data_IF_269145795753
#
_entry.id   IF_269145795753
#
_cell.length_a   1.000
_cell.length_b   1.000
_cell.length_c   1.000
_cell.angle_alpha   90.00
_cell.angle_beta   90.00
_cell.angle_gamma   90.00
#
_symmetry.space_group_name_H-M   'P 1'
#
loop_
_entity.id
_entity.type
_entity.pdbx_description
1 polymer ?
#
# COMPACT_ATOMS: atom_id res chain seq x y z
N UNK A 1 -30.59 13.89 3.12
CA UNK A 1 -30.61 14.29 4.30
C UNK A 1 -31.25 12.88 4.99
N UNK A 2 -32.36 12.52 4.71
CA UNK A 2 -33.02 11.63 6.05
C UNK A 2 -32.54 10.40 5.79
N UNK A 3 -31.82 9.59 4.36
CA UNK A 3 -31.57 8.51 4.62
C UNK A 3 -29.87 8.47 5.39
N UNK A 4 -29.36 9.35 5.33
CA UNK A 4 -27.70 9.79 6.31
C UNK A 4 -28.34 9.76 7.69
N UNK A 5 -29.34 9.69 7.99
CA UNK A 5 -29.61 10.01 9.99
C UNK A 5 -30.73 8.94 10.25
N UNK A 6 -30.69 8.01 8.85
CA UNK A 6 -31.33 6.82 9.99
C UNK A 6 -30.47 5.52 9.03
N UNK A 7 -29.13 5.89 9.13
CA UNK A 7 -28.43 5.01 9.23
C UNK A 7 -28.27 3.93 8.01
N UNK A 8 -28.78 4.10 6.74
CA UNK A 8 -28.55 3.32 5.44
C UNK A 8 -27.55 3.72 5.05
N UNK A 9 -26.97 3.08 4.22
CA UNK A 9 -26.32 2.60 3.05
C UNK A 9 -26.76 3.45 1.94
N UNK A 10 -25.92 4.24 1.29
CA UNK A 10 -25.47 5.84 0.77
C UNK A 10 -24.66 4.85 -0.45
N UNK A 11 -25.99 4.67 -1.78
CA UNK A 11 -25.22 5.15 -2.73
C UNK A 11 -25.31 5.93 -4.14
N UNK A 12 -24.49 5.97 -4.66
CA UNK A 12 -24.08 7.16 -5.58
C UNK A 12 -25.36 7.30 -6.30
N UNK A 13 -26.25 6.77 -6.45
CA UNK A 13 -27.53 7.06 -7.47
C UNK A 13 -28.63 7.36 -6.34
N UNK A 14 -28.39 7.34 -5.09
CA UNK A 14 -29.24 8.11 -4.71
C UNK A 14 -29.34 9.63 -4.32
N UNK A 15 -28.40 10.08 -5.38
CA UNK A 15 -28.28 11.57 -5.28
C UNK A 15 -28.49 12.41 -6.53
N UNK A 16 -28.74 13.23 -6.61
CA UNK A 16 -29.81 13.89 -7.73
C UNK A 16 -28.34 14.37 -9.59
N UNK A 17 -28.93 14.21 -9.66
CA UNK A 17 -27.96 14.37 -11.05
C UNK A 17 -27.02 16.05 -11.19
N UNK A 18 -27.44 16.94 -10.18
CA UNK A 18 -26.87 17.98 -9.86
C UNK A 18 -25.51 17.67 -8.91
N UNK A 19 -26.25 16.97 -7.81
CA UNK A 19 -25.09 17.06 -6.58
C UNK A 19 -24.08 15.76 -7.22
N UNK A 20 -24.41 14.79 -8.45
CA UNK A 20 -23.44 14.11 -8.90
C UNK A 20 -22.54 14.63 -9.95
N UNK A 21 -22.69 16.08 -10.32
CA UNK A 21 -22.10 16.52 -10.98
C UNK A 21 -20.86 17.48 -9.92
N UNK A 22 -21.39 17.65 -9.06
CA UNK A 22 -20.77 18.32 -8.41
C UNK A 22 -19.66 17.77 -7.37
N UNK A 23 -20.38 16.39 -7.02
CA UNK A 23 -19.08 15.18 -6.63
C UNK A 23 -18.26 14.75 -7.47
N UNK A 24 -18.61 14.77 -8.62
CA UNK A 24 -17.34 14.66 -9.78
C UNK A 24 -16.41 15.72 -10.39
N UNK A 25 -17.09 16.81 -10.34
CA UNK A 25 -15.97 17.72 -10.41
C UNK A 25 -15.14 17.97 -9.20
N UNK A 26 -15.68 17.86 -7.48
CA UNK A 26 -15.00 18.10 -6.57
C UNK A 26 -13.95 16.71 -6.29
N UNK A 27 -14.35 15.75 -6.90
CA UNK A 27 -12.97 14.49 -6.92
C UNK A 27 -11.87 14.95 -8.41
N UNK A 28 -12.47 15.38 -9.37
CA UNK A 28 -11.61 15.81 -10.29
C UNK A 28 -10.03 17.20 -9.95
N UNK A 29 -10.92 18.24 -9.12
CA UNK A 29 -10.05 19.00 -8.55
C UNK A 29 -9.33 18.65 -7.36
N UNK A 30 -9.36 17.75 -7.11
CA UNK A 30 -9.16 16.95 -5.90
C UNK A 30 -9.47 18.13 -4.40
N UNK A 31 -10.10 18.37 -4.09
CA UNK A 31 -11.13 18.79 -3.24
C UNK A 31 -11.37 18.29 -1.87
N UNK A 32 -12.16 16.99 -2.57
CA UNK A 32 -12.46 15.60 -1.69
C UNK A 32 -11.54 15.14 -0.92
N UNK A 33 -10.02 15.26 -1.70
CA UNK A 33 -8.68 14.59 -0.98
C UNK A 33 -8.70 15.31 0.52
N UNK A 34 -8.90 16.75 0.35
CA UNK A 34 -8.62 17.43 1.69
C UNK A 34 -9.60 17.33 3.02
N UNK A 35 -10.74 16.15 2.86
CA UNK A 35 -11.66 15.68 3.20
C UNK A 35 -11.38 14.55 3.99
N UNK A 36 -10.59 13.76 3.35
CA UNK A 36 -10.29 12.04 3.73
C UNK A 36 -8.54 12.65 4.65
N UNK A 37 -8.84 12.33 5.84
CA UNK A 37 -7.74 11.91 6.90
C UNK A 37 -6.78 11.06 6.20
N UNK A 38 -5.23 11.19 5.68
CA UNK A 38 -4.58 9.78 5.62
C UNK A 38 -4.38 9.17 6.66
N UNK A 39 -4.91 7.55 6.38
CA UNK A 39 -4.14 6.59 7.23
C UNK A 39 -2.62 6.96 7.87
N UNK A 40 -2.72 6.98 8.97
CA UNK A 40 -1.22 6.87 9.75
C UNK A 40 -0.67 5.74 10.16
N UNK A 41 0.07 4.45 9.09
CA UNK A 41 0.28 3.33 9.67
C UNK A 41 0.67 2.65 11.09
N UNK A 42 0.29 2.07 11.64
CA UNK A 42 0.41 1.67 13.01
C UNK A 42 2.04 1.74 13.41
N UNK A 43 2.80 0.60 12.22
CA UNK A 43 4.44 0.98 12.49
C UNK A 43 4.81 2.01 12.64
N UNK A 44 4.20 2.91 12.33
CA UNK A 44 5.33 4.54 12.11
C UNK A 44 5.21 4.88 13.78
N UNK A 45 3.89 4.50 14.16
CA UNK A 45 3.55 5.37 15.43
C UNK A 45 4.56 5.02 16.71
N UNK A 46 4.85 5.50 17.49
CA UNK A 46 5.84 5.73 18.79
C UNK A 46 5.76 3.70 19.95
N UNK A 47 4.67 3.80 20.13
CA UNK A 47 3.67 2.51 20.62
C UNK A 47 4.22 1.38 20.00
N UNK A 48 4.31 1.66 18.59
CA UNK A 48 4.93 0.23 17.72
C UNK A 48 6.71 0.00 17.74
N UNK A 49 6.98 0.84 18.50
CA UNK A 49 8.65 0.81 19.28
C UNK A 49 8.91 -0.06 20.11
N UNK A 50 7.39 0.24 20.96
CA UNK A 50 7.61 -0.75 22.23
C UNK A 50 6.82 -2.16 22.60
N UNK A 51 6.44 -2.37 21.44
CA UNK A 51 6.36 -3.73 20.41
C UNK A 51 7.66 -4.63 20.92
N UNK A 52 7.54 -5.58 22.30
CA UNK A 52 8.99 -6.71 22.69
C UNK A 52 8.76 -7.67 22.65
N UNK A 53 8.96 -8.86 21.94
CA UNK A 53 8.65 -10.10 21.57
C UNK A 53 9.58 -10.87 22.73
N UNK A 54 9.20 -12.01 23.26
CA UNK A 54 10.07 -12.90 23.44
C UNK A 54 10.89 -14.04 22.83
N UNK A 55 12.04 -14.67 22.78
CA UNK A 55 12.67 -15.29 22.16
C UNK A 55 11.77 -16.50 21.48
N UNK A 56 10.48 -16.78 22.04
CA UNK A 56 9.77 -17.70 22.10
C UNK A 56 8.31 -17.29 21.58
N UNK A 57 8.64 -15.73 20.99
CA UNK A 57 7.24 -14.85 20.28
C UNK A 57 6.45 -14.50 21.02
N UNK A 58 6.20 -14.90 22.55
CA UNK A 58 5.15 -14.07 23.28
C UNK A 58 5.32 -12.82 23.14
N UNK A 59 4.55 -11.66 23.33
CA UNK A 59 4.03 -10.69 24.03
C UNK A 59 4.78 -10.57 25.16
N UNK A 60 5.89 -9.34 25.05
CA UNK A 60 6.44 -8.83 26.80
C UNK A 60 5.84 -7.62 27.50
N UNK A 61 5.21 -7.10 26.68
CA UNK A 61 5.04 -5.93 27.09
C UNK A 61 3.08 -5.73 26.78
N UNK A 62 2.12 -5.89 27.80
CA UNK A 62 0.92 -6.26 27.81
C UNK A 62 0.26 -4.62 28.26
N UNK A 63 -0.09 -4.05 27.15
CA UNK A 63 -0.89 -2.21 27.88
C UNK A 63 -1.66 -2.58 29.17
N UNK A 64 -1.00 -1.89 30.02
CA UNK A 64 -2.11 -1.99 31.24
C UNK A 64 -3.30 -1.56 31.19
N UNK A 65 -4.50 -2.47 31.29
CA UNK A 65 -6.00 -1.51 31.17
C UNK A 65 -5.88 -0.73 32.65
N UNK A 66 -5.60 0.07 32.42
CA UNK A 66 -6.42 0.84 33.25
C UNK A 66 -7.96 1.22 34.06
N UNK A 67 -8.04 0.39 34.34
CA UNK A 67 -9.57 -0.17 35.09
C UNK A 67 -10.04 1.13 36.26
N UNK A 68 -10.76 1.92 36.12
CA UNK A 68 -11.36 2.62 36.59
C UNK A 68 -10.84 4.43 37.58
N UNK A 69 -11.21 5.38 36.84
CA UNK A 69 -12.00 6.28 37.07
C UNK A 69 -12.70 7.08 35.95
N UNK A 70 -13.86 7.40 36.50
CA UNK A 70 -15.03 7.47 35.70
C UNK A 70 -14.82 9.53 35.95
N UNK A 71 -14.92 10.12 34.55
CA UNK A 71 -15.70 11.38 34.09
C UNK A 71 -14.70 11.69 32.90
N UNK A 72 -15.80 11.35 31.86
CA UNK A 72 -16.03 12.88 30.55
C UNK A 72 -15.01 13.32 29.98
N UNK A 73 -14.43 12.95 29.00
CA UNK A 73 -13.75 13.97 27.86
C UNK A 73 -13.62 13.15 26.79
N UNK A 74 -14.63 13.26 25.73
CA UNK A 74 -14.57 12.60 24.50
C UNK A 74 -13.76 13.19 23.62
N UNK A 75 -12.27 13.38 23.44
CA UNK A 75 -11.17 13.64 22.59
C UNK A 75 -10.14 13.47 22.86
N UNK A 76 -9.61 11.98 23.55
CA UNK A 76 -8.10 11.36 23.52
C UNK A 76 -8.42 10.09 22.67
N UNK A 77 -8.01 10.05 21.49
CA UNK A 77 -7.95 8.97 20.93
C UNK A 77 -7.45 7.60 21.31
N UNK A 78 -7.68 6.21 20.99
CA UNK A 78 -7.80 4.71 21.99
C UNK A 78 -6.74 4.67 20.82
N UNK A 79 -5.48 5.19 20.56
CA UNK A 79 -4.33 4.62 20.15
C UNK A 79 -3.43 3.61 20.59
N UNK A 80 -3.79 2.93 21.56
CA UNK A 80 -3.42 1.14 21.86
C UNK A 80 -4.26 0.51 21.08
N UNK A 81 -5.59 0.90 20.31
CA UNK A 81 -6.11 -0.28 20.23
C UNK A 81 -6.27 -0.63 18.25
N UNK A 82 -4.90 0.56 17.39
CA UNK A 82 -5.10 0.30 15.82
C UNK A 82 -3.29 -0.41 16.20
N UNK A 83 -2.63 -1.09 17.25
CA UNK A 83 -1.54 -1.90 17.25
C UNK A 83 -2.15 -3.12 17.19
N UNK A 84 -1.72 -4.38 16.40
CA UNK A 84 -2.37 -5.43 16.86
C UNK A 84 -1.49 -6.32 17.73
N UNK A 85 -2.20 -6.95 18.68
CA UNK A 85 -1.81 -7.63 19.90
C UNK A 85 -0.43 -8.06 19.35
N UNK A 86 0.37 -9.16 20.16
CA UNK A 86 1.30 -9.86 19.75
C UNK A 86 0.71 -11.02 20.38
N UNK A 87 1.08 -12.59 20.26
CA UNK A 87 0.09 -13.63 20.34
C UNK A 87 0.74 -13.73 22.37
N UNK A 88 -0.26 -14.28 23.16
CA UNK A 88 -0.16 -14.14 24.18
C UNK A 88 0.43 -15.28 24.69
N UNK A 89 0.27 -16.71 23.78
CA UNK A 89 1.59 -17.59 23.98
C UNK A 89 2.84 -18.04 22.84
N UNK A 90 3.42 -19.00 23.69
CA UNK A 90 4.59 -19.03 22.80
C UNK A 90 4.67 -19.65 21.67
N UNK A 91 4.97 -18.83 20.68
CA UNK A 91 4.96 -19.51 19.23
C UNK A 91 5.51 -20.61 19.01
N UNK A 92 4.74 -22.41 18.60
CA UNK A 92 5.57 -22.95 18.83
C UNK A 92 6.87 -22.81 17.78
N UNK A 93 8.43 -23.93 17.93
CA UNK A 93 9.24 -24.07 16.93
C UNK A 93 9.13 -24.46 15.85
N UNK A 94 9.41 -23.91 14.44
CA UNK A 94 9.29 -24.43 13.32
C UNK A 94 9.94 -25.79 13.35
N UNK A 95 10.23 -27.07 13.92
CA UNK A 95 10.91 -27.96 14.01
C UNK A 95 9.66 -29.01 15.16
N UNK A 96 8.75 -28.05 15.14
CA UNK A 96 7.42 -28.81 15.89
C UNK A 96 6.43 -29.04 14.96
N UNK A 97 6.57 -28.09 13.68
CA UNK A 97 5.75 -28.36 12.47
C UNK A 97 5.78 -29.19 11.40
N UNK A 98 7.21 -28.85 11.37
CA UNK A 98 7.62 -29.63 10.05
C UNK A 98 9.35 -30.43 9.97
N UNK A 99 9.23 -31.47 9.97
CA UNK A 99 10.66 -32.56 10.00
C UNK A 99 11.67 -31.81 9.14
N UNK A 100 11.16 -31.18 7.93
CA UNK A 100 11.91 -29.90 6.81
C UNK A 100 12.65 -29.29 7.39
N UNK A 101 13.55 -29.04 7.15
CA UNK A 101 14.21 -27.77 7.58
C UNK A 101 13.50 -26.83 6.65
N UNK A 102 13.37 -25.58 7.32
CA UNK A 102 12.61 -23.98 6.90
C UNK A 102 13.49 -23.81 5.23
N UNK A 103 12.87 -23.28 3.96
CA UNK A 103 13.62 -22.79 3.56
C UNK A 103 14.74 -21.43 3.25
N UNK A 104 15.57 -21.89 3.27
CA UNK A 104 16.57 -20.55 2.77
C UNK A 104 16.25 -19.12 2.65
N UNK A 105 14.73 -19.26 1.33
CA UNK A 105 14.38 -18.27 0.82
C UNK A 105 12.90 -17.78 1.37
N UNK A 106 12.66 -18.27 2.55
CA UNK A 106 12.14 -17.81 3.50
C UNK A 106 11.82 -16.25 3.91
N UNK A 107 12.86 -15.96 4.38
CA UNK A 107 13.20 -14.56 4.52
C UNK A 107 12.95 -13.31 2.96
N UNK A 108 13.01 -14.13 1.73
CA UNK A 108 13.02 -13.28 0.50
C UNK A 108 11.55 -13.20 0.49
N UNK A 109 11.29 -14.63 0.91
CA UNK A 109 9.55 -14.79 0.50
C UNK A 109 8.62 -13.80 1.58
N UNK A 110 9.16 -13.45 3.12
CA UNK A 110 8.66 -12.80 3.85
C UNK A 110 8.42 -10.95 3.10
N UNK A 111 9.28 -10.42 2.66
CA UNK A 111 9.65 -9.66 2.17
C UNK A 111 8.32 -9.00 0.73
N UNK A 112 8.38 -10.04 0.04
CA UNK A 112 7.23 -10.09 -1.35
C UNK A 112 5.71 -9.92 0.15
N UNK A 113 5.66 -10.92 0.92
CA UNK A 113 4.51 -10.55 1.54
C UNK A 113 4.34 -9.33 2.32
N UNK A 114 5.55 -8.87 2.96
CA UNK A 114 5.10 -7.68 3.84
C UNK A 114 5.02 -6.42 3.01
N UNK A 115 5.18 -6.65 1.73
CA UNK A 115 5.32 -5.12 0.83
C UNK A 115 3.76 -5.60 0.08
N UNK A 116 3.06 -6.62 0.02
CA UNK A 116 1.72 -7.06 -0.53
C UNK A 116 1.09 -6.33 0.56
N UNK A 117 1.31 -6.61 2.18
CA UNK A 117 0.67 -6.31 3.14
C UNK A 117 0.15 -4.73 3.21
N UNK A 118 1.76 -3.82 2.94
CA UNK A 118 1.67 -2.64 3.36
C UNK A 118 1.03 -2.30 2.03
N UNK A 119 1.09 -2.22 0.89
CA UNK A 119 0.36 -1.70 -0.36
C UNK A 119 -0.90 -2.03 -0.20
N UNK A 120 -1.95 -3.28 0.61
CA UNK A 120 -2.90 -2.87 0.49
C UNK A 120 -3.52 -2.53 1.83
N UNK A 121 -2.96 -2.58 2.67
CA UNK A 121 -3.46 -1.28 3.68
C UNK A 121 -3.12 0.22 3.47
N UNK A 122 -2.19 0.62 2.50
CA UNK A 122 -2.32 1.98 1.73
C UNK A 122 -3.41 2.45 0.79
N UNK A 123 -3.42 0.96 0.30
CA UNK A 123 -4.90 1.60 -0.98
C UNK A 123 -6.12 1.57 -0.14
N UNK A 124 -6.55 0.82 1.01
CA UNK A 124 -7.54 0.67 1.61
C UNK A 124 -7.55 1.54 2.66
N UNK A 125 -6.26 2.61 3.01
CA UNK A 125 -6.23 3.47 3.67
C UNK A 125 -6.68 3.19 5.12
N UNK A 126 -6.28 2.08 5.57
CA UNK A 126 -6.17 1.31 7.13
C UNK A 126 -7.53 0.50 7.26
N UNK A 127 -8.43 0.99 6.03
CA UNK A 127 -9.51 0.02 6.26
C UNK A 127 -10.14 -1.04 5.52
N UNK A 128 -8.88 -1.88 5.69
CA UNK A 128 -9.36 -3.35 4.66
C UNK A 128 -10.30 -3.72 4.96
N UNK A 129 -11.02 -3.99 6.34
CA UNK A 129 -12.17 -4.71 6.64
C UNK A 129 -13.68 -4.25 5.91
N UNK A 130 -13.45 -2.62 5.66
CA UNK A 130 -14.67 -2.19 4.56
C UNK A 130 -14.65 -3.15 3.26
N UNK A 131 -13.88 -3.74 2.78
CA UNK A 131 -14.01 -4.80 1.47
C UNK A 131 -13.13 -6.23 1.83
N UNK A 132 -13.10 -7.13 2.63
CA UNK A 132 -12.49 -8.00 3.25
C UNK A 132 -11.68 -9.01 2.38
N UNK A 133 -12.74 -9.24 1.28
CA UNK A 133 -12.77 -10.39 0.00
C UNK A 133 -11.91 -9.27 -0.98
N UNK A 134 -12.38 -8.01 -1.29
CA UNK A 134 -10.89 -7.02 -2.38
C UNK A 134 -9.88 -6.76 -1.96
N UNK A 135 -9.69 -6.53 -0.60
CA UNK A 135 -8.34 -6.79 0.59
C UNK A 135 -7.46 -8.23 -0.32
N UNK A 136 -8.38 -9.08 0.32
CA UNK A 136 -7.24 -10.37 0.50
C UNK A 136 -7.33 -10.85 -1.55
N UNK A 137 -8.09 -10.29 -2.65
CA UNK A 137 -7.29 -10.38 -3.86
C UNK A 137 -6.21 -9.50 -4.47
N UNK A 138 -6.37 -7.95 -3.59
CA UNK A 138 -5.50 -7.54 -4.15
C UNK A 138 -3.88 -7.87 -3.63
N UNK A 139 -3.92 -8.69 -1.93
CA UNK A 139 -2.44 -9.08 -1.63
C UNK A 139 -2.22 -10.61 -2.71
N UNK A 140 -3.07 -11.52 -3.19
CA UNK A 140 -3.02 -12.40 -3.88
C UNK A 140 -2.59 -11.96 -5.13
N UNK A 141 -3.03 -10.62 -5.89
CA UNK A 141 -2.37 -10.43 -6.96
C UNK A 141 -0.96 -9.79 -7.25
N UNK A 142 -0.70 -8.99 -6.05
CA UNK A 142 0.27 -8.45 -5.67
C UNK A 142 1.30 -9.59 -5.51
N UNK A 143 1.52 -10.26 -4.21
CA UNK A 143 2.34 -11.47 -4.22
C UNK A 143 2.31 -12.30 -5.12
N UNK A 144 3.67 -12.64 -5.86
CA UNK A 144 4.11 -13.56 -6.21
C UNK A 144 3.75 -14.91 -5.89
N UNK A 145 4.50 -15.05 -4.01
CA UNK A 145 4.65 -16.06 -3.43
C UNK A 145 2.84 -16.61 -2.75
N UNK A 146 2.36 -15.96 -2.53
CA UNK A 146 1.13 -16.55 -2.05
C UNK A 146 0.01 -16.52 -3.07
N UNK A 147 0.09 -15.83 -4.55
CA UNK A 147 -0.98 -15.72 -5.46
C UNK A 147 -0.70 -17.00 -6.42
N UNK A 148 0.70 -17.14 -6.92
CA UNK A 148 1.00 -18.01 -7.94
C UNK A 148 2.13 -18.89 -7.24
N UNK A 149 2.47 -19.46 -5.78
CA UNK A 149 3.44 -20.22 -5.46
C UNK A 149 4.86 -19.73 -5.91
N UNK A 150 5.08 -18.84 -6.39
CA UNK A 150 6.18 -18.42 -6.34
C UNK A 150 7.37 -18.67 -5.31
N UNK A 151 8.93 -18.35 -5.75
CA UNK A 151 9.85 -19.02 -5.12
C UNK A 151 11.19 -18.07 -5.88
N UNK A 152 10.86 -16.26 -5.63
CA UNK A 152 11.84 -15.47 -5.47
C UNK A 152 12.97 -15.58 -4.63
N UNK A 153 14.49 -15.97 -5.49
CA UNK A 153 15.51 -16.18 -5.11
C UNK A 153 16.27 -14.78 -4.15
N UNK A 154 16.01 -13.85 -4.30
CA UNK A 154 16.19 -12.53 -4.73
C UNK A 154 15.45 -11.68 -4.00
N UNK A 155 15.66 -10.74 -3.11
CA UNK A 155 15.00 -9.57 -2.86
C UNK A 155 14.86 -8.95 -3.72
N UNK A 156 15.77 -8.61 -5.03
CA UNK A 156 15.23 -7.58 -6.08
C UNK A 156 14.00 -8.29 -7.19
N UNK A 157 14.25 -9.36 -7.25
CA UNK A 157 13.13 -10.05 -7.95
C UNK A 157 11.90 -10.06 -7.34
N UNK A 158 11.07 -10.58 -5.91
CA UNK A 158 10.18 -10.09 -5.32
C UNK A 158 9.76 -8.84 -5.46
N UNK A 159 10.70 -7.81 -4.65
CA UNK A 159 10.21 -6.22 -5.11
C UNK A 159 9.85 -5.84 -6.52
N UNK A 160 10.50 -6.11 -7.75
CA UNK A 160 10.21 -5.79 -8.96
C UNK A 160 9.02 -6.38 -9.33
N UNK A 161 8.81 -7.70 -8.67
CA UNK A 161 7.36 -8.10 -9.17
C UNK A 161 6.53 -7.40 -8.20
N UNK A 162 5.93 -7.25 -7.12
CA UNK A 162 5.82 -6.49 -6.12
C UNK A 162 5.28 -5.23 -6.93
N UNK A 163 6.33 -4.54 -7.88
CA UNK A 163 6.51 -3.57 -8.19
C UNK A 163 5.35 -3.06 -8.87
N UNK A 164 5.25 -4.11 -10.18
CA UNK A 164 4.99 -4.48 -11.27
C UNK A 164 3.40 -4.73 -10.81
N UNK A 165 3.47 -5.44 -10.27
CA UNK A 165 1.87 -5.70 -9.77
C UNK A 165 1.17 -4.29 -9.88
N UNK A 166 1.67 -3.50 -8.23
CA UNK A 166 0.89 -2.31 -7.77
C UNK A 166 0.79 -1.51 -8.93
N UNK A 167 1.46 -1.20 -9.66
CA UNK A 167 1.45 -0.03 -11.18
C UNK A 167 -0.14 -0.59 -11.53
N UNK A 168 -0.02 -1.87 -11.66
CA UNK A 168 -1.45 -2.72 -12.68
C UNK A 168 -2.20 -2.48 -12.06
N UNK A 169 -2.70 -2.84 -10.22
CA UNK A 169 -3.85 -2.55 -9.70
C UNK A 169 -4.25 -0.73 -9.75
N UNK A 170 -3.30 -0.21 -9.52
CA UNK A 170 -3.04 1.58 -9.20
C UNK A 170 -3.97 2.09 -10.54
N UNK A 171 -3.45 1.49 -11.83
CA UNK A 171 -3.48 1.82 -13.02
C UNK A 171 -5.68 1.18 -13.40
N UNK A 172 -5.78 -0.10 -12.48
CA UNK A 172 -7.08 -0.09 -12.66
C UNK A 172 -8.35 0.18 -11.57
N UNK A 173 -7.78 0.79 -10.44
CA UNK A 173 -8.63 1.36 -9.72
C UNK A 173 -8.58 2.80 -9.43
N UNK A 174 -7.70 3.43 -10.50
CA UNK A 174 -7.84 4.89 -10.66
C UNK A 174 -8.29 5.16 -12.38
N UNK A 175 -8.01 4.51 -12.92
CA UNK A 175 -8.85 4.71 -14.39
C UNK A 175 -7.79 5.86 -14.77
N UNK A 176 -6.34 5.61 -14.42
CA UNK A 176 -5.90 6.60 -15.23
C UNK A 176 -5.28 6.62 -16.74
N UNK A 177 -6.00 6.99 -17.35
CA UNK A 177 -5.51 6.78 -18.94
C UNK A 177 -4.50 7.08 -18.94
N UNK A 178 -3.25 6.20 -19.60
CA UNK A 178 -1.72 6.64 -19.77
C UNK A 178 -1.65 7.95 -20.44
N UNK A 179 -0.95 9.14 -19.73
CA UNK A 179 -0.42 10.33 -20.07
C UNK A 179 0.52 9.46 -21.49
N UNK A 180 -0.13 9.81 -22.91
CA UNK A 180 0.43 9.25 -24.21
C UNK A 180 1.99 10.57 -23.63
N UNK A 181 2.85 9.25 -24.06
CA UNK A 181 4.30 10.09 -24.26
C UNK A 181 4.13 10.87 -24.91
N UNK A 182 4.46 12.10 -24.97
CA UNK A 182 4.46 13.27 -26.00
C UNK A 182 5.86 13.04 -26.80
N UNK A 183 5.45 11.72 -27.88
CA UNK A 183 6.34 11.98 -29.04
C UNK A 183 7.60 12.99 -28.87
N UNK A 184 8.74 12.72 -29.04
CA UNK A 184 9.77 13.41 -29.28
C UNK A 184 9.91 13.06 -30.73
N UNK A 185 9.21 14.44 -31.35
CA UNK A 185 9.53 14.39 -33.22
C UNK A 185 10.18 14.49 -32.80
N UNK A 186 11.56 13.97 -33.72
CA UNK A 186 13.09 13.64 -34.34
C UNK A 186 12.83 14.11 -35.80
N UNK A 187 12.20 14.99 -36.12
CA UNK A 187 12.37 15.88 -36.65
C UNK A 187 14.11 16.62 -37.10
N UNK A 188 14.64 15.57 -37.96
CA UNK A 188 15.24 15.58 -38.97
C UNK A 188 16.32 17.03 -39.52
N UNK A 189 17.20 17.28 -39.01
CA UNK A 189 18.17 18.00 -39.44
C UNK A 189 19.30 17.31 -40.07
N UNK A 190 18.76 17.60 -41.84
CA UNK A 190 19.84 16.67 -42.88
C UNK A 190 20.99 17.60 -43.05
N UNK A 191 22.18 17.29 -43.32
CA UNK A 191 23.77 17.52 -42.91
C UNK A 191 23.66 18.83 -44.04
N UNK A 192 24.86 19.74 -43.89
CA UNK A 192 25.80 20.43 -43.98
C UNK A 192 27.35 20.40 -44.39
N UNK A 193 27.27 19.46 -45.22
CA UNK A 193 28.89 19.16 -45.82
C UNK A 193 29.64 20.48 -45.75
N UNK A 194 30.70 20.77 -44.55
CA UNK A 194 31.39 22.17 -45.15
C UNK A 194 33.17 21.32 -45.56
N UNK A 195 33.10 21.72 -46.89
CA UNK A 195 34.31 21.78 -47.86
C UNK A 195 35.38 22.33 -46.80
N UNK A 196 36.50 21.60 -46.45
CA UNK A 196 37.64 21.65 -46.06
C UNK A 196 38.43 21.58 -47.46
N UNK A 197 38.72 23.26 -48.23
CA UNK A 197 39.37 23.96 -48.88
C UNK A 197 40.82 24.09 -49.01
N UNK A 198 41.82 23.47 -49.85
CA UNK A 198 43.01 23.13 -49.61
C UNK A 198 43.74 24.82 -49.61
N UNK A 199 44.71 25.48 -48.56
CA UNK A 199 45.74 26.26 -48.95
C UNK A 199 46.90 25.76 -49.23
N UNK A 200 47.41 25.26 -49.89
CA UNK A 200 49.17 24.80 -49.94
C UNK A 200 49.59 26.12 -50.25
N UNK A 201 50.62 26.18 -49.65
CA UNK A 201 52.24 26.82 -49.69
C UNK A 201 52.85 27.49 -48.66
N UNK A 202 54.16 27.36 -48.49
CA UNK A 202 55.39 27.17 -47.80
C UNK A 202 55.52 27.40 -46.87
N UNK A 203 56.52 27.12 -46.21
CA UNK A 203 57.94 26.78 -46.62
C UNK A 203 58.48 25.37 -45.96
#
# INVERSE_FOLDING_TARGET
MEKILSGQEINLDDLSLEEKKQFQRAIASGELSKMITPWDPWWSKLSAKEIRLSKEGTQLVQPLSEQESVIVNETESNESSEIPLGPEVPLPPLSSLSSKEPSPLLTVHLVDILYSYCFTLRLYNGDWRSDPIGSVMVVLSVSSVLGQGGQPETVLESLTHCLEQSTFIGKSCYGVRPLRHASVDSRRRKGSQIRKDKKVEKE
#
